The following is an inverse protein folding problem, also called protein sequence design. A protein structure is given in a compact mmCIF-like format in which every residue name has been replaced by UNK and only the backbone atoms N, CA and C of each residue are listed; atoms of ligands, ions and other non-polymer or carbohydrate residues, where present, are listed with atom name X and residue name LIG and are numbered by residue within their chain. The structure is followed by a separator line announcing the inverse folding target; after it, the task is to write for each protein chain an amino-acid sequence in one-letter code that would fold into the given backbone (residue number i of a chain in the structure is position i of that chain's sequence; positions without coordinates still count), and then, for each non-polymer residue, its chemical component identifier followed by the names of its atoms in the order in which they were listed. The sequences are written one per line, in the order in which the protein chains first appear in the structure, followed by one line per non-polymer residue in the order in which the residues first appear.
data_IF_761405129113
#
_entry.id   IF_761405129113
#
_cell.length_a   1.000
_cell.length_b   1.000
_cell.length_c   1.000
_cell.angle_alpha   90.00
_cell.angle_beta   90.00
_cell.angle_gamma   90.00
#
_symmetry.space_group_name_H-M   'P 1'
#
loop_
_entity.id
_entity.type
_entity.pdbx_description
1 polymer ?
#
# COMPACT_ATOMS: atom_id res chain seq x y z
N UNK A 1 -3.61 52.95 -23.48
CA UNK A 1 -4.75 52.29 -22.02
C UNK A 1 -5.32 51.40 -22.63
N UNK A 2 -5.17 50.26 -23.82
CA UNK A 2 -6.02 49.71 -24.49
C UNK A 2 -5.54 47.73 -24.30
N UNK A 3 -4.84 47.06 -23.30
CA UNK A 3 -4.05 45.97 -23.26
C UNK A 3 -4.68 45.38 -22.31
N UNK A 4 -5.88 46.11 -21.34
CA UNK A 4 -6.00 45.57 -20.28
C UNK A 4 -7.26 44.25 -20.09
N UNK A 5 -7.76 44.41 -21.60
CA UNK A 5 -9.09 43.07 -21.51
C UNK A 5 -8.65 42.62 -22.51
N UNK A 6 -7.58 41.67 -23.11
CA UNK A 6 -7.40 41.22 -23.96
C UNK A 6 -8.05 39.93 -23.71
N UNK A 7 -8.60 39.23 -24.47
CA UNK A 7 -8.99 37.96 -25.23
C UNK A 7 -8.36 36.76 -23.87
N UNK A 8 -7.19 36.52 -24.35
CA UNK A 8 -6.19 35.84 -23.46
C UNK A 8 -6.37 36.16 -21.50
N UNK A 9 -6.25 37.47 -21.44
CA UNK A 9 -6.37 38.06 -20.04
C UNK A 9 -7.63 37.12 -19.23
N UNK A 10 -9.37 37.56 -20.13
CA UNK A 10 -10.77 36.92 -20.26
C UNK A 10 -10.54 35.63 -19.93
N UNK A 11 -10.08 35.00 -20.47
CA UNK A 11 -9.57 33.33 -20.35
C UNK A 11 -9.08 32.81 -19.34
N UNK A 12 -7.90 33.48 -18.69
CA UNK A 12 -7.31 33.56 -17.40
C UNK A 12 -7.61 33.85 -16.32
N UNK A 13 -8.62 34.84 -16.54
CA UNK A 13 -9.90 35.04 -15.22
C UNK A 13 -11.16 34.69 -15.17
N UNK A 14 -11.49 33.98 -16.40
CA UNK A 14 -12.71 32.90 -16.60
C UNK A 14 -12.29 31.19 -15.70
N UNK A 15 -11.11 31.19 -16.09
CA UNK A 15 -10.96 29.82 -15.03
C UNK A 15 -10.17 29.96 -14.09
N UNK A 16 -9.61 31.07 -13.77
CA UNK A 16 -9.27 31.49 -12.27
C UNK A 16 -10.95 31.24 -11.26
N UNK A 17 -11.25 31.82 -12.03
CA UNK A 17 -13.18 31.93 -11.03
C UNK A 17 -13.57 30.74 -10.84
N UNK A 18 -14.07 29.76 -11.84
CA UNK A 18 -13.80 28.34 -12.17
C UNK A 18 -13.55 27.78 -10.90
N UNK A 19 -12.19 27.70 -10.74
CA UNK A 19 -11.32 27.04 -9.70
C UNK A 19 -11.66 27.47 -8.61
N UNK A 20 -12.11 28.65 -8.33
CA UNK A 20 -12.60 28.93 -6.73
C UNK A 20 -13.59 28.66 -6.68
N UNK A 21 -14.44 28.94 -7.60
CA UNK A 21 -16.17 28.17 -7.39
C UNK A 21 -15.96 26.27 -7.40
N UNK A 22 -15.19 25.87 -7.73
CA UNK A 22 -14.99 24.36 -7.82
C UNK A 22 -14.46 24.01 -6.57
N UNK A 23 -13.38 24.86 -5.57
CA UNK A 23 -13.06 24.44 -4.59
C UNK A 23 -13.71 24.54 -3.63
N UNK A 24 -14.45 26.11 -3.57
CA UNK A 24 -15.71 26.51 -2.77
C UNK A 24 -16.89 24.90 -2.66
N UNK A 25 -17.22 24.57 -3.77
CA UNK A 25 -18.19 23.37 -3.83
C UNK A 25 -17.75 22.14 -3.35
N UNK A 26 -16.09 21.80 -3.50
CA UNK A 26 -15.82 20.70 -3.12
C UNK A 26 -15.62 20.92 -1.23
N UNK A 27 -15.14 21.95 -0.81
CA UNK A 27 -15.52 21.98 0.52
C UNK A 27 -16.33 21.72 1.19
N UNK A 28 -17.90 22.00 0.74
CA UNK A 28 -19.09 22.65 1.20
C UNK A 28 -19.75 20.94 1.70
N UNK A 29 -19.52 20.08 0.83
CA UNK A 29 -19.96 18.51 0.60
C UNK A 29 -19.13 17.92 2.24
N UNK A 30 -19.53 18.12 3.10
CA UNK A 30 -19.68 17.25 3.94
C UNK A 30 -19.64 15.33 3.62
N UNK A 31 -18.37 14.72 3.12
CA UNK A 31 -18.31 13.56 2.65
C UNK A 31 -18.95 12.86 4.35
N UNK A 32 -20.23 12.51 3.68
CA UNK A 32 -21.36 11.78 4.44
C UNK A 32 -20.58 10.46 4.91
N UNK A 33 -19.77 10.33 5.47
CA UNK A 33 -18.61 8.59 5.77
C UNK A 33 -19.47 8.29 7.45
N UNK A 34 -20.28 8.63 8.00
CA UNK A 34 -20.64 7.92 9.30
C UNK A 34 -21.49 6.78 8.92
N UNK A 35 -20.12 5.30 9.04
CA UNK A 35 -20.56 4.41 9.05
C UNK A 35 -21.39 4.34 10.36
N UNK A 36 -22.59 4.05 10.87
CA UNK A 36 -23.43 3.68 12.31
C UNK A 36 -23.26 2.67 12.58
N UNK A 37 -21.73 2.49 13.24
CA UNK A 37 -21.79 0.79 14.43
C UNK A 37 -22.78 0.76 14.75
N UNK A 38 -23.90 -0.64 14.31
CA UNK A 38 -23.87 -1.50 15.27
C UNK A 38 -25.66 -0.72 16.33
N UNK A 39 -26.36 -1.07 15.70
CA UNK A 39 -27.63 -1.42 16.58
C UNK A 39 -28.21 -2.31 16.59
N UNK A 40 -27.89 -3.44 16.62
CA UNK A 40 -28.84 -4.51 16.34
C UNK A 40 -28.51 -5.43 17.64
N UNK A 41 -28.39 -4.83 19.02
CA UNK A 41 -28.17 -5.68 19.94
C UNK A 41 -29.03 -5.09 20.96
N UNK A 42 -30.07 -4.69 20.57
CA UNK A 42 -31.25 -4.09 21.58
C UNK A 42 -32.82 -4.47 21.47
N UNK A 43 -33.13 -5.23 20.59
CA UNK A 43 -34.54 -5.81 20.32
C UNK A 43 -34.72 -7.22 20.87
N UNK A 44 -33.24 -8.35 20.90
CA UNK A 44 -33.53 -8.95 21.85
C UNK A 44 -34.12 -8.82 23.71
N UNK A 45 -33.79 -7.33 24.38
CA UNK A 45 -33.59 -7.47 25.57
C UNK A 45 -35.38 -6.67 25.49
N UNK A 46 -36.26 -7.38 25.26
CA UNK A 46 -37.50 -6.64 25.49
C UNK A 46 -38.44 -7.83 25.83
N UNK A 47 -38.07 -9.18 25.80
CA UNK A 47 -38.93 -10.22 26.32
C UNK A 47 -38.44 -11.15 27.66
N UNK A 48 -38.09 -10.38 28.61
CA UNK A 48 -38.16 -11.50 29.31
C UNK A 48 -37.81 -10.07 31.13
N UNK A 49 -39.01 -9.54 31.13
CA UNK A 49 -39.28 -8.79 32.63
C UNK A 49 -40.42 -9.53 33.74
N UNK A 50 -39.62 -10.25 34.35
CA UNK A 50 -40.46 -10.68 35.13
C UNK A 50 -38.74 -10.79 36.84
N UNK A 51 -39.49 -10.25 38.08
CA UNK A 51 -38.18 -10.65 38.65
C UNK A 51 -38.24 -11.95 39.71
N UNK A 52 -37.41 -12.65 39.89
CA UNK A 52 -36.69 -12.82 41.03
C UNK A 52 -35.46 -13.32 40.77
N UNK A 53 -34.58 -13.57 42.77
CA UNK A 53 -33.89 -13.97 42.94
C UNK A 53 -32.25 -14.06 42.52
N UNK A 54 -31.58 -13.45 43.44
CA UNK A 54 -29.99 -13.42 43.74
C UNK A 54 -29.19 -14.25 43.77
N UNK A 55 -28.17 -13.62 43.44
CA UNK A 55 -26.66 -14.44 42.39
C UNK A 55 -25.92 -15.75 42.63
N UNK A 56 -25.72 -16.45 41.52
CA UNK A 56 -24.46 -17.40 42.18
C UNK A 56 -23.63 -16.84 40.50
N UNK A 57 -22.16 -16.38 41.29
CA UNK A 57 -20.89 -16.27 40.35
C UNK A 57 -20.98 -17.93 39.84
N UNK A 58 -21.35 -18.03 39.00
CA UNK A 58 -20.68 -18.97 37.94
C UNK A 58 -19.72 -18.20 36.78
N UNK A 59 -18.35 -18.65 37.06
CA UNK A 59 -17.24 -18.87 36.26
C UNK A 59 -17.79 -18.39 34.60
N UNK A 60 -17.45 -17.09 34.52
CA UNK A 60 -17.38 -16.13 33.02
C UNK A 60 -16.22 -16.39 32.55
N UNK A 61 -15.53 -17.15 32.26
CA UNK A 61 -14.32 -17.69 31.14
C UNK A 61 -14.90 -16.32 29.82
N UNK A 62 -14.14 -15.44 30.44
CA UNK A 62 -14.09 -14.46 29.38
C UNK A 62 -12.46 -14.76 28.60
N UNK A 63 -12.62 -15.76 27.68
CA UNK A 63 -11.26 -15.68 26.96
C UNK A 63 -10.57 -14.78 26.25
N UNK A 64 -9.54 -14.76 27.29
CA UNK A 64 -8.48 -13.17 26.94
C UNK A 64 -7.99 -14.22 25.61
N UNK A 65 -8.39 -12.62 24.86
CA UNK A 65 -7.84 -12.47 22.85
C UNK A 65 -6.21 -13.21 23.33
N UNK A 66 -6.01 -13.82 22.54
CA UNK A 66 -4.38 -14.61 22.06
C UNK A 66 -3.31 -13.00 22.62
N UNK A 67 -2.42 -13.45 23.58
CA UNK A 67 -1.25 -12.26 23.22
C UNK A 67 -0.52 -12.78 22.11
N UNK A 68 -0.29 -11.59 21.14
CA UNK A 68 0.27 -12.02 19.83
C UNK A 68 1.56 -12.01 20.13
N UNK A 69 2.05 -12.53 21.33
CA UNK A 69 3.48 -12.96 21.93
C UNK A 69 3.26 -14.66 22.11
N UNK A 70 2.13 -15.21 22.10
CA UNK A 70 2.22 -16.54 21.91
C UNK A 70 1.90 -17.34 20.75
N UNK A 71 1.30 -15.98 19.87
CA UNK A 71 1.55 -16.82 18.03
C UNK A 71 2.82 -16.98 17.59
N UNK A 72 4.07 -16.57 18.57
CA UNK A 72 5.27 -16.57 17.71
C UNK A 72 5.86 -17.60 18.25
N UNK A 73 5.43 -18.31 19.42
CA UNK A 73 6.14 -19.62 19.92
C UNK A 73 4.99 -20.63 19.87
N UNK A 74 3.86 -21.07 19.31
CA UNK A 74 2.83 -22.17 18.31
C UNK A 74 3.99 -23.04 17.58
N UNK A 75 4.40 -23.86 17.55
CA UNK A 75 4.64 -24.74 16.69
C UNK A 75 3.50 -24.98 15.13
N UNK A 76 2.45 -24.64 15.59
CA UNK A 76 1.17 -24.98 14.78
C UNK A 76 1.31 -23.34 13.59
N UNK A 77 1.55 -22.30 14.49
CA UNK A 77 1.46 -21.23 13.59
C UNK A 77 2.49 -20.84 12.06
N UNK A 78 3.85 -21.65 12.73
CA UNK A 78 4.85 -21.76 11.77
C UNK A 78 4.61 -22.87 11.23
N UNK A 79 4.10 -24.38 11.48
CA UNK A 79 3.51 -24.94 9.98
C UNK A 79 2.57 -24.52 9.19
N UNK A 80 1.66 -23.37 9.63
CA UNK A 80 0.93 -22.89 8.84
C UNK A 80 1.40 -22.26 7.71
N UNK A 81 1.85 -21.09 7.96
CA UNK A 81 2.66 -20.52 7.66
C UNK A 81 3.90 -20.94 6.40
N UNK A 82 4.79 -22.17 6.64
CA UNK A 82 5.35 -22.74 5.74
C UNK A 82 4.27 -23.53 5.08
N UNK A 83 3.25 -23.99 5.17
CA UNK A 83 2.26 -24.52 4.44
C UNK A 83 1.36 -23.34 2.77
N UNK A 84 1.26 -22.18 3.61
CA UNK A 84 1.37 -21.04 3.21
C UNK A 84 2.34 -20.84 2.01
N UNK A 85 3.28 -20.32 2.48
CA UNK A 85 4.10 -20.69 1.26
C UNK A 85 4.67 -21.37 0.51
N UNK A 86 4.56 -22.26 0.72
CA UNK A 86 4.60 -23.78 -0.45
C UNK A 86 3.58 -23.58 -1.39
N UNK A 87 2.37 -23.35 -1.11
CA UNK A 87 0.88 -22.88 -2.06
C UNK A 87 1.64 -22.02 -2.93
N UNK A 88 2.16 -20.58 -2.16
CA UNK A 88 2.11 -19.14 -3.15
C UNK A 88 3.19 -19.55 -4.01
N UNK A 89 4.30 -20.21 -3.83
CA UNK A 89 5.65 -20.63 -4.27
C UNK A 89 5.07 -21.41 -5.72
N UNK A 90 4.49 -22.95 -5.23
CA UNK A 90 3.32 -23.47 -6.95
C UNK A 90 2.50 -22.51 -7.45
N UNK A 91 2.03 -22.07 -6.90
CA UNK A 91 0.98 -20.66 -7.36
C UNK A 91 1.83 -19.64 -8.31
N UNK A 92 3.02 -18.84 -7.51
CA UNK A 92 3.82 -17.89 -8.87
C UNK A 92 4.68 -18.84 -9.71
N UNK A 93 5.25 -19.73 -9.02
CA UNK A 93 6.35 -20.68 -9.83
C UNK A 93 5.69 -22.08 -9.78
N UNK A 94 5.33 -22.52 -10.95
CA UNK A 94 4.01 -23.71 -11.24
C UNK A 94 5.96 -24.68 -11.75
N UNK A 95 6.17 -23.99 -12.78
CA UNK A 95 7.35 -25.01 -13.73
C UNK A 95 8.68 -25.17 -13.72
N UNK A 96 9.08 -24.16 -13.08
CA UNK A 96 10.43 -23.72 -12.45
C UNK A 96 11.29 -24.40 -10.89
N UNK A 97 11.06 -25.70 -11.51
CA UNK A 97 11.92 -26.42 -9.70
C UNK A 97 13.38 -25.75 -9.16
N UNK A 98 14.25 -25.25 -9.93
CA UNK A 98 15.37 -24.71 -9.83
C UNK A 98 15.01 -23.03 -9.44
N UNK A 99 14.30 -22.34 -9.48
CA UNK A 99 13.80 -20.88 -8.85
C UNK A 99 12.94 -21.44 -7.91
N UNK A 100 12.09 -22.11 -7.18
CA UNK A 100 11.35 -22.39 -6.23
C UNK A 100 12.83 -23.07 -5.57
N UNK A 101 13.26 -23.95 -5.34
CA UNK A 101 14.98 -23.92 -4.71
C UNK A 101 15.01 -22.91 -4.08
N UNK A 102 15.64 -21.88 -4.91
CA UNK A 102 16.10 -20.75 -4.72
C UNK A 102 15.23 -19.57 -3.56
N UNK A 103 13.68 -19.94 -3.82
CA UNK A 103 13.25 -18.93 -3.29
C UNK A 103 13.22 -19.37 -2.21
N UNK A 104 12.75 -20.93 -1.92
CA UNK A 104 12.92 -22.09 -0.65
C UNK A 104 14.39 -21.47 0.53
N UNK A 105 15.54 -21.65 -0.05
CA UNK A 105 16.58 -20.75 0.45
C UNK A 105 16.35 -19.14 1.38
N UNK A 106 15.54 -18.46 0.31
CA UNK A 106 15.23 -17.11 0.72
C UNK A 106 14.38 -16.83 1.97
N UNK A 107 13.18 -17.87 1.93
CA UNK A 107 12.38 -18.21 2.99
C UNK A 107 13.21 -18.67 3.85
N UNK A 108 14.08 -19.58 4.08
CA UNK A 108 14.27 -19.98 5.35
C UNK A 108 15.78 -19.09 5.99
N UNK A 109 15.81 -18.26 5.21
CA UNK A 109 17.10 -17.04 5.91
C UNK A 109 16.47 -15.78 6.00
N UNK A 110 14.81 -15.87 5.82
CA UNK A 110 14.30 -14.57 5.94
C UNK A 110 12.67 -15.13 5.94
N UNK A 111 12.20 -15.41 7.47
CA UNK A 111 10.47 -16.06 7.73
C UNK A 111 9.68 -15.03 7.17
N UNK A 112 10.04 -13.46 6.62
CA UNK A 112 8.96 -12.95 6.85
C UNK A 112 8.37 -12.67 5.00
N UNK A 113 9.40 -13.31 4.19
CA UNK A 113 9.52 -13.53 2.95
C UNK A 113 8.75 -14.41 2.86
N UNK A 114 7.58 -13.69 1.73
CA UNK A 114 6.76 -14.30 0.41
C UNK A 114 6.88 -14.47 -0.83
N UNK A 115 6.55 -14.89 -2.08
CA UNK A 115 6.25 -14.90 -2.80
C UNK A 115 5.50 -13.74 -3.80
N UNK A 116 4.20 -13.72 -2.79
CA UNK A 116 3.38 -12.42 -3.22
C UNK A 116 4.08 -11.24 -2.69
N UNK A 117 4.58 -10.79 -1.64
CA UNK A 117 4.89 -9.41 -0.80
C UNK A 117 6.01 -9.54 -1.97
N UNK A 118 7.08 -10.32 -2.41
CA UNK A 118 8.07 -10.09 -3.17
C UNK A 118 7.51 -9.61 -4.46
N UNK A 119 6.89 -10.38 -5.05
CA UNK A 119 6.45 -9.70 -6.54
C UNK A 119 5.62 -7.64 -6.72
N UNK A 120 5.40 -7.78 -5.23
CA UNK A 120 4.69 -6.02 -5.32
C UNK A 120 5.73 -5.71 -4.90
N UNK A 121 6.50 -5.95 -3.87
CA UNK A 121 7.67 -5.12 -3.80
C UNK A 121 8.50 -4.88 -4.76
N UNK A 122 9.14 -5.92 -6.12
CA UNK A 122 9.58 -5.71 -6.90
C UNK A 122 9.06 -5.03 -7.86
N UNK A 123 7.93 -4.47 -8.28
CA UNK A 123 7.21 -3.51 -8.56
C UNK A 123 6.76 -2.17 -8.38
N UNK A 124 6.96 -2.16 -6.97
CA UNK A 124 6.96 -0.45 -6.46
C UNK A 124 8.17 -0.42 -6.90
N UNK A 125 9.52 -1.29 -6.41
CA UNK A 125 10.64 -1.31 -6.67
C UNK A 125 11.48 -0.36 -8.12
N UNK A 126 10.97 -1.20 -8.98
CA UNK A 126 10.86 -0.77 -10.76
C UNK A 126 10.09 0.03 -10.58
N UNK A 127 8.95 0.51 -10.23
CA UNK A 127 8.17 2.06 -10.47
C UNK A 127 9.13 3.17 -10.33
N UNK A 128 9.99 3.22 -9.32
CA UNK A 128 10.56 4.21 -8.29
C UNK A 128 11.87 4.17 -9.20
N UNK A 129 11.98 3.61 -9.86
CA UNK A 129 13.72 3.07 -10.24
C UNK A 129 13.32 3.58 -11.69
N UNK A 130 12.39 3.49 -12.44
CA UNK A 130 12.21 3.83 -13.72
C UNK A 130 12.09 5.60 -13.86
N UNK A 131 11.35 5.70 -12.29
CA UNK A 131 10.98 7.32 -11.85
C UNK A 131 11.78 8.13 -11.92
N UNK A 132 12.39 7.93 -10.91
CA UNK A 132 14.36 8.38 -10.78
C UNK A 132 14.67 8.43 -11.54
N UNK A 133 14.87 7.47 -12.88
CA UNK A 133 16.06 7.07 -14.21
C UNK A 133 15.60 8.58 -15.06
N UNK A 134 14.08 8.36 -14.99
CA UNK A 134 13.14 9.47 -15.94
C UNK A 134 14.03 11.10 -15.76
N UNK A 135 13.85 11.63 -14.58
CA UNK A 135 13.94 12.31 -13.60
C UNK A 135 15.32 12.93 -13.76
N UNK A 136 16.96 11.96 -13.95
CA UNK A 136 17.89 11.74 -13.73
C UNK A 136 18.27 12.11 -12.19
N UNK A 137 17.58 11.83 -11.54
CA UNK A 137 17.66 11.92 -9.81
C UNK A 137 18.84 10.60 -9.06
N UNK A 138 19.76 10.76 -9.28
CA UNK A 138 20.80 10.14 -8.81
C UNK A 138 20.97 9.86 -7.57
N UNK A 139 20.39 10.61 -6.78
CA UNK A 139 20.35 10.35 -5.44
C UNK A 139 19.56 9.27 -4.87
N UNK A 140 18.14 9.48 -5.49
CA UNK A 140 16.84 7.99 -5.41
C UNK A 140 17.62 7.03 -6.15
N UNK A 141 18.60 6.69 -7.20
CA UNK A 141 19.08 5.75 -7.68
C UNK A 141 19.89 4.83 -6.62
N UNK A 142 20.99 5.60 -6.31
CA UNK A 142 21.84 5.17 -5.18
C UNK A 142 21.37 3.62 -4.30
N UNK A 143 20.82 3.92 -3.45
CA UNK A 143 20.28 3.41 -2.68
C UNK A 143 19.47 1.62 -3.11
N UNK A 144 19.21 2.40 -4.49
CA UNK A 144 17.85 1.15 -5.15
C UNK A 144 18.82 0.25 -6.26
N UNK A 145 20.19 0.59 -6.69
CA UNK A 145 20.75 0.08 -7.31
C UNK A 145 22.03 -0.34 -6.82
N UNK A 146 22.67 -1.90 -7.07
CA UNK A 146 23.99 -2.01 -6.95
C UNK A 146 24.51 -0.81 -8.13
N UNK A 147 26.17 -1.12 -7.19
CA UNK A 147 26.90 -0.18 -7.65
C UNK A 147 27.20 -0.34 -9.25
N UNK A 148 27.24 -1.47 -9.98
CA UNK A 148 27.69 -2.07 -11.03
C UNK A 148 26.70 -0.92 -12.01
N UNK A 149 25.29 -2.11 -12.04
CA UNK A 149 24.25 -1.24 -12.76
C UNK A 149 23.72 0.25 -12.34
N UNK A 150 24.04 0.65 -11.03
CA UNK A 150 24.07 2.57 -11.22
C UNK A 150 25.03 3.22 -12.19
N UNK A 151 26.35 2.51 -12.10
CA UNK A 151 27.35 3.70 -12.90
C UNK A 151 26.47 3.50 -14.73
N UNK A 152 26.03 2.37 -14.82
CA UNK A 152 25.04 2.28 -16.21
C UNK A 152 23.90 3.38 -16.48
N UNK A 153 23.13 3.51 -15.38
CA UNK A 153 22.16 4.08 -15.10
C UNK A 153 22.72 5.27 -15.08
N UNK A 154 24.03 6.29 -14.22
CA UNK A 154 24.32 7.61 -14.36
C UNK A 154 24.90 7.89 -15.88
N UNK A 155 25.57 7.06 -16.47
CA UNK A 155 26.60 6.90 -17.89
C UNK A 155 25.03 7.62 -18.80
N UNK A 156 23.96 6.58 -18.66
CA UNK A 156 23.21 6.97 -19.77
C UNK A 156 22.19 8.51 -19.38
N UNK A 157 22.17 8.85 -17.87
CA UNK A 157 21.59 10.08 -17.50
C UNK A 157 22.27 11.10 -18.01
N UNK A 158 23.68 11.23 -18.05
CA UNK A 158 24.73 12.11 -18.23
C UNK A 158 25.10 12.32 -19.71
N UNK A 159 24.88 11.29 -20.94
CA UNK A 159 24.61 11.32 -22.17
C UNK A 159 23.61 12.22 -22.61
N UNK A 160 22.24 11.95 -22.11
CA UNK A 160 21.22 12.40 -22.18
C UNK A 160 21.15 14.18 -21.76
N UNK A 161 21.68 14.45 -20.71
CA UNK A 161 21.62 15.77 -20.04
C UNK A 161 22.73 16.45 -21.12
N UNK A 162 24.01 15.87 -21.69
CA UNK A 162 24.75 16.46 -22.25
C UNK A 162 23.85 16.76 -23.73
N UNK A 163 23.50 15.94 -24.29
CA UNK A 163 22.38 15.76 -25.30
C UNK A 163 21.29 17.09 -25.19
N UNK A 164 21.40 17.79 -24.02
CA UNK A 164 20.40 18.35 -24.07
C UNK A 164 18.06 18.01 -23.13
N UNK A 165 18.58 16.96 -23.45
CA UNK A 165 17.23 15.69 -24.05
C UNK A 165 16.44 15.98 -22.43
N UNK A 166 15.06 16.06 -22.17
CA UNK A 166 14.39 15.74 -20.74
C UNK A 166 13.55 14.84 -21.38
N UNK A 167 13.24 13.45 -20.37
CA UNK A 167 12.29 13.06 -20.06
C UNK A 167 11.40 13.30 -19.50
N UNK A 168 9.87 13.39 -19.55
CA UNK A 168 8.70 13.41 -18.80
C UNK A 168 8.13 11.96 -18.87
N UNK A 169 8.38 11.35 -17.75
CA UNK A 169 7.53 10.04 -17.61
C UNK A 169 6.71 9.73 -16.41
N UNK A 170 5.57 8.82 -16.88
CA UNK A 170 4.17 9.12 -15.96
C UNK A 170 3.86 7.59 -15.98
N UNK A 171 3.29 7.07 -14.53
CA UNK A 171 3.32 5.92 -14.93
C UNK A 171 1.34 6.06 -14.93
N UNK A 172 0.54 5.11 -16.20
CA UNK A 172 -0.91 4.91 -15.91
C UNK A 172 -1.35 4.23 -15.77
#
# INVERSE_FOLDING_TARGET
MQDFFDIPTIIIIAVAIFVLYRLRSVLGTRTGNERTPMRDIRESRTEREKPDEAPRMDDVVVPLRPDARSERTDPEAAERAQRKFEAELERYVPDNAPLRARLQEIGDADPTFTPKSFINGAGAAYEMIVTAFAAGDRGALRPLLEKDVYEGFEAAIKQREAAGNKVDFTFV
#
